data_IF_949425582994
#
_entry.id   IF_949425582994
#
_cell.length_a   1.000
_cell.length_b   1.000
_cell.length_c   1.000
_cell.angle_alpha   90.00
_cell.angle_beta   90.00
_cell.angle_gamma   90.00
#
_symmetry.space_group_name_H-M   'P 1'
#
loop_
_entity.id
_entity.type
_entity.pdbx_description
1 polymer ?
#
# COMPACT_ATOMS: atom_id res chain seq x y z
N UNK A 1 -1.68 -17.04 -6.51
CA UNK A 1 -0.36 -16.16 -6.44
C UNK A 1 -0.44 -14.96 -6.63
N UNK A 2 0.07 -13.48 -6.41
CA UNK A 2 0.01 -12.35 -6.63
C UNK A 2 -0.30 -12.13 -8.25
N UNK A 3 0.09 -12.67 -8.73
CA UNK A 3 -0.18 -12.91 -10.35
C UNK A 3 -1.87 -13.38 -10.77
N UNK A 4 -2.34 -13.92 -9.83
CA UNK A 4 -3.67 -14.55 -10.08
C UNK A 4 -4.71 -13.66 -9.49
N UNK A 5 -4.30 -12.81 -8.44
CA UNK A 5 -5.03 -12.02 -7.39
C UNK A 5 -5.45 -10.38 -8.19
N UNK A 6 -3.96 -10.21 -8.85
CA UNK A 6 -3.76 -8.96 -9.70
C UNK A 6 -3.89 -8.36 -10.71
N UNK A 7 -3.94 -9.94 -11.84
CA UNK A 7 -3.81 -9.75 -12.84
C UNK A 7 -2.61 -9.30 -13.77
N UNK A 8 -1.57 -9.06 -13.08
CA UNK A 8 -0.20 -8.55 -13.45
C UNK A 8 0.93 -9.35 -12.67
N UNK A 9 1.88 -9.68 -13.20
CA UNK A 9 3.50 -9.65 -12.54
C UNK A 9 4.60 -8.52 -12.33
N UNK A 10 5.03 -8.94 -11.05
CA UNK A 10 5.63 -8.10 -10.59
C UNK A 10 6.96 -7.83 -11.34
N UNK A 11 7.75 -6.90 -12.06
CA UNK A 11 9.27 -6.77 -12.14
C UNK A 11 9.57 -6.76 -11.39
N UNK A 12 9.24 -5.97 -9.83
CA UNK A 12 10.12 -5.86 -8.76
C UNK A 12 9.52 -5.91 -7.47
N UNK A 13 9.60 -6.85 -6.58
CA UNK A 13 9.51 -7.00 -5.74
C UNK A 13 10.65 -6.35 -4.21
N UNK A 14 9.13 -5.40 -3.45
CA UNK A 14 10.15 -4.96 -2.36
C UNK A 14 9.17 -5.77 -0.89
N UNK A 15 10.11 -5.86 0.27
CA UNK A 15 9.72 -6.28 1.10
C UNK A 15 10.15 -5.41 2.69
N UNK A 16 9.41 -5.08 3.49
CA UNK A 16 9.31 -4.28 4.65
C UNK A 16 8.94 -5.59 5.83
N UNK A 17 9.88 -4.98 7.04
CA UNK A 17 9.36 -5.70 7.99
C UNK A 17 9.55 -4.77 8.89
N UNK A 18 9.17 -4.62 10.01
CA UNK A 18 9.10 -3.74 11.58
C UNK A 18 8.48 -4.64 12.53
N UNK A 19 9.00 -4.04 13.36
CA UNK A 19 8.86 -4.45 14.98
C UNK A 19 7.54 -3.60 15.35
N UNK A 20 6.51 -4.69 15.60
CA UNK A 20 5.35 -3.95 16.43
C UNK A 20 5.70 -3.31 17.64
N UNK A 21 6.84 -4.03 18.56
CA UNK A 21 7.19 -3.24 19.33
C UNK A 21 8.24 -2.21 19.72
N UNK A 22 8.23 -1.81 18.77
CA UNK A 22 9.14 -0.96 18.57
C UNK A 22 8.66 0.39 19.02
N UNK A 23 9.37 1.49 19.81
CA UNK A 23 8.83 3.24 19.76
C UNK A 23 8.59 3.77 18.55
N UNK A 24 9.59 3.14 17.30
CA UNK A 24 9.73 3.94 16.01
C UNK A 24 8.53 2.99 14.85
N UNK A 25 7.23 2.09 15.69
CA UNK A 25 6.80 1.34 14.73
C UNK A 25 6.11 2.75 13.72
N UNK A 26 5.61 3.62 14.35
CA UNK A 26 4.54 4.98 13.78
C UNK A 26 5.18 5.48 12.79
N UNK A 27 6.77 5.80 12.94
CA UNK A 27 7.61 6.37 11.97
C UNK A 27 7.83 5.55 10.95
N UNK A 28 8.29 4.51 11.48
CA UNK A 28 8.96 3.00 10.23
C UNK A 28 7.50 2.89 8.91
N UNK A 29 6.15 3.00 9.42
CA UNK A 29 5.44 2.88 8.61
C UNK A 29 5.30 3.92 7.44
N UNK A 30 5.64 5.31 8.13
CA UNK A 30 5.40 6.64 7.71
C UNK A 30 6.35 5.94 6.48
N UNK A 31 7.51 5.58 7.18
CA UNK A 31 8.43 5.56 5.52
C UNK A 31 8.27 4.79 4.79
N UNK A 32 7.99 3.85 5.08
CA UNK A 32 7.17 2.67 4.15
C UNK A 32 6.46 3.10 3.37
N UNK A 33 5.25 3.86 3.73
CA UNK A 33 4.44 4.09 3.33
C UNK A 33 5.44 5.50 2.14
N UNK A 34 5.51 6.16 2.55
CA UNK A 34 6.07 7.14 1.56
C UNK A 34 7.28 6.49 0.36
N UNK A 35 7.80 5.49 0.34
CA UNK A 35 8.82 5.13 -0.19
C UNK A 35 7.81 4.07 -1.29
N UNK A 36 6.84 3.37 -0.56
CA UNK A 36 5.71 2.48 -1.76
C UNK A 36 5.66 3.58 -2.43
N UNK A 37 5.04 4.79 -2.26
CA UNK A 37 4.65 5.88 -3.10
C UNK A 37 5.47 6.21 -4.03
N UNK A 38 6.68 6.69 -3.61
CA UNK A 38 7.91 6.70 -4.42
C UNK A 38 8.00 5.79 -5.22
N UNK A 39 8.11 4.76 -5.21
CA UNK A 39 8.07 3.59 -6.06
C UNK A 39 7.20 3.73 -7.26
N UNK A 40 5.76 3.66 -6.64
CA UNK A 40 4.41 3.82 -7.35
C UNK A 40 4.35 5.02 -8.41
N UNK A 41 5.26 6.14 -8.05
CA UNK A 41 5.41 6.87 -8.86
C UNK A 41 6.06 6.98 -10.21
N UNK A 42 7.39 6.40 -10.47
CA UNK A 42 7.55 5.86 -11.13
C UNK A 42 7.58 4.04 -11.57
N UNK A 43 6.52 3.59 -11.16
CA UNK A 43 6.13 2.46 -11.79
C UNK A 43 4.72 2.78 -12.63
N UNK A 44 4.14 1.65 -12.84
CA UNK A 44 2.84 1.43 -14.16
C UNK A 44 2.16 0.97 -12.65
N UNK A 45 2.14 -0.01 -12.45
CA UNK A 45 1.23 -0.77 -11.76
C UNK A 45 1.96 -1.59 -10.30
N UNK A 46 1.47 -1.51 -9.61
CA UNK A 46 1.61 -2.25 -7.86
C UNK A 46 0.75 -2.40 -7.00
N UNK A 47 1.08 -2.97 -5.92
CA UNK A 47 0.11 -3.40 -4.67
C UNK A 47 0.69 -3.40 -3.55
N UNK A 48 0.62 -2.62 -2.72
CA UNK A 48 1.04 -2.94 -1.20
C UNK A 48 0.59 -3.92 -0.46
N UNK A 49 0.83 -4.91 0.39
CA UNK A 49 0.02 -5.73 1.16
C UNK A 49 0.98 -5.58 2.21
N UNK A 50 -0.24 -5.79 3.53
CA UNK A 50 0.24 -6.34 4.85
C UNK A 50 -0.08 -7.50 5.14
N UNK A 51 1.30 -8.14 5.28
CA UNK A 51 1.60 -9.61 5.50
C UNK A 51 1.43 -10.33 4.29
N UNK A 52 0.89 -9.78 3.14
CA UNK A 52 0.59 -10.66 1.92
C UNK A 52 -0.95 -10.71 1.94
N UNK A 53 -1.72 -10.78 3.32
CA UNK A 53 -2.83 -10.85 3.24
C UNK A 53 -4.11 -10.19 2.87
N UNK A 54 -3.32 -8.38 3.25
CA UNK A 54 -4.38 -7.69 3.37
C UNK A 54 -4.25 -6.58 2.59
N UNK A 55 -5.04 -5.53 1.20
CA UNK A 55 -4.89 -4.44 0.79
C UNK A 55 -4.31 -3.36 1.52
N UNK A 56 -3.44 -2.68 1.69
CA UNK A 56 -3.26 -1.39 1.96
C UNK A 56 -3.33 -0.38 0.79
N UNK A 57 -2.87 -0.53 -0.09
CA UNK A 57 -3.01 -0.01 -1.63
C UNK A 57 -2.87 -0.73 -2.75
N UNK A 58 -3.46 -0.20 -3.84
CA UNK A 58 -3.57 -0.37 -5.24
C UNK A 58 -3.30 0.29 -6.43
N UNK A 59 -2.17 0.24 -6.98
CA UNK A 59 -2.23 0.53 -8.49
C UNK A 59 -2.70 -0.18 -9.59
N UNK A 60 -3.90 0.08 -10.67
CA UNK A 60 -3.91 -0.70 -11.11
C UNK A 60 -4.27 -0.07 -12.88
N UNK A 61 -3.86 -0.59 -14.20
CA UNK A 61 -4.22 0.32 -15.07
C UNK A 61 -4.30 1.87 -14.68
N UNK A 62 -3.24 2.08 -13.92
CA UNK A 62 -2.85 3.74 -13.48
C UNK A 62 -4.15 4.55 -12.46
N UNK A 63 -5.02 3.64 -12.37
CA UNK A 63 -6.06 3.90 -10.93
C UNK A 63 -5.83 3.63 -9.40
N UNK A 64 -4.98 4.33 -8.54
CA UNK A 64 -4.58 4.36 -7.48
C UNK A 64 -6.11 4.32 -6.57
N UNK A 65 -5.91 3.30 -5.80
CA UNK A 65 -7.06 2.98 -4.59
C UNK A 65 -6.32 2.89 -3.12
N UNK A 66 -7.12 3.60 -2.36
CA UNK A 66 -6.48 3.59 -1.01
C UNK A 66 -7.54 2.46 -0.07
N UNK A 67 -6.88 1.50 0.57
CA UNK A 67 -8.07 0.77 1.31
C UNK A 67 -8.36 1.48 2.10
N UNK A 68 -9.75 2.21 2.61
CA UNK A 68 -10.24 2.47 3.73
C UNK A 68 -10.66 1.99 4.81
N UNK A 69 -10.91 0.40 5.11
CA UNK A 69 -10.30 -0.33 6.07
C UNK A 69 -8.50 -0.34 6.33
N UNK A 70 -7.71 0.18 5.68
CA UNK A 70 -6.48 0.04 6.25
C UNK A 70 -6.41 1.48 7.20
N UNK A 71 -6.78 1.24 8.39
CA UNK A 71 -6.03 2.50 9.59
C UNK A 71 -4.95 3.21 9.26
N UNK A 72 -4.08 2.80 8.28
CA UNK A 72 -2.97 3.97 7.89
C UNK A 72 -3.70 5.40 7.09
N UNK A 73 -4.84 5.60 6.46
CA UNK A 73 -5.59 6.37 6.24
C UNK A 73 -6.45 7.25 6.45
N UNK A 74 -7.24 6.22 7.33
CA UNK A 74 -8.39 7.34 8.08
C UNK A 74 -8.00 7.89 9.88
N UNK A 75 -6.61 6.97 10.17
CA UNK A 75 -6.29 7.24 11.48
C UNK A 75 -4.52 8.00 11.42
N UNK A 76 -4.90 9.50 12.67
CA UNK A 76 -3.70 9.69 13.30
C UNK A 76 -2.43 10.22 12.36
N UNK A 77 -2.11 9.21 11.17
CA UNK A 77 -0.96 9.49 9.97
C UNK A 77 -1.59 10.87 9.18
N UNK A 78 -2.54 10.74 9.02
CA UNK A 78 -2.90 11.46 7.38
C UNK A 78 -1.97 11.95 6.33
N UNK A 79 -1.45 10.68 6.20
CA UNK A 79 -0.73 10.39 4.86
C UNK A 79 -1.38 10.51 3.43
N UNK A 80 -2.37 10.75 3.28
CA UNK A 80 -3.38 10.43 2.52
C UNK A 80 -2.59 12.28 2.02
N UNK A 81 -2.40 12.97 2.44
CA UNK A 81 -2.04 14.87 2.01
C UNK A 81 -0.62 14.45 1.42
N UNK A 82 0.28 13.58 1.57
CA UNK A 82 1.37 13.50 0.99
C UNK A 82 1.77 13.09 -0.12
N UNK A 83 -0.01 12.44 -0.72
CA UNK A 83 -0.02 11.52 -2.12
C UNK A 83 -0.21 12.59 -2.93
N UNK A 84 0.20 12.69 -4.30
CA UNK A 84 0.63 13.29 -5.09
C UNK A 84 -0.29 12.97 -6.41
N UNK A 85 -0.42 11.80 -6.39
CA UNK A 85 -1.08 11.37 -7.56
C UNK A 85 -2.66 10.95 -7.11
N UNK A 86 -3.13 10.95 -8.62
CA UNK A 86 -5.07 11.32 -8.15
C UNK A 86 -5.53 9.54 -7.62
N UNK A 87 -6.52 9.79 -6.28
CA UNK A 87 -6.58 8.56 -5.99
C UNK A 87 -8.24 8.43 -5.21
N UNK A 88 -8.32 7.65 -5.59
CA UNK A 88 -9.78 7.02 -4.59
C UNK A 88 -9.91 6.51 -3.33
N UNK A 89 -10.75 6.61 -2.02
CA UNK A 89 -11.32 5.70 -1.25
C UNK A 89 -12.15 5.07 -1.41
N UNK A 90 -11.94 3.47 -0.98
CA UNK A 90 -13.12 2.75 -0.69
C UNK A 90 -12.30 1.22 -0.43
N UNK A 91 -13.27 0.52 0.16
CA UNK A 91 -13.06 -0.98 0.57
C UNK A 91 -11.83 -1.41 -0.53
N UNK A 92 -11.02 -1.98 -0.07
CA UNK A 92 -10.29 -3.46 -0.77
C UNK A 92 -10.36 -4.50 -0.30
N UNK A 93 -10.83 -5.67 -1.02
CA UNK A 93 -11.46 -6.92 -0.85
C UNK A 93 -9.66 -7.57 -0.08
N UNK A 94 -10.19 -8.51 1.07
CA UNK A 94 -8.66 -9.30 1.27
C UNK A 94 -8.48 -10.22 0.33
N UNK A 95 -7.81 -10.49 -0.77
CA UNK A 95 -7.63 -11.21 -1.52
C UNK A 95 -7.14 -13.08 -0.93
N UNK A 96 -6.95 -12.76 0.26
CA UNK A 96 -6.64 -14.19 0.68
C UNK A 96 -7.07 -14.56 2.31
N UNK A 97 -8.47 -14.02 2.25
CA UNK A 97 -9.29 -14.18 3.32
C UNK A 97 -10.60 -14.87 2.73
#
# INVERSE_FOLDING_TARGET
>A
MIEEAFHFRPDLSVGFRLDPNSGEYEEGNRIMLRATMFLLEHGRDGVLLFNGEHIVLQRLSGHLVLNEDSKNWTDGLRLENEIRLPHEKRPLPSPLL
#
